data_IF_463354161843
#
_entry.id   IF_463354161843
#
_cell.length_a   1.000
_cell.length_b   1.000
_cell.length_c   1.000
_cell.angle_alpha   90.00
_cell.angle_beta   90.00
_cell.angle_gamma   90.00
#
_symmetry.space_group_name_H-M   'P 1'
#
loop_
_entity.id
_entity.type
_entity.pdbx_description
1 polymer ?
#
# COMPACT_ATOMS: atom_id res chain seq x y z
N UNK A 1 9.66 22.21 -2.67
CA UNK A 1 10.02 20.28 -1.86
C UNK A 1 10.78 20.93 -0.29
N UNK A 2 9.68 20.19 0.46
CA UNK A 2 10.42 20.27 1.55
C UNK A 2 11.42 19.06 2.12
N UNK A 3 12.28 19.36 3.34
CA UNK A 3 13.45 18.30 3.11
C UNK A 3 12.06 17.35 3.53
N UNK A 4 13.08 15.73 3.63
CA UNK A 4 13.00 14.90 4.51
C UNK A 4 12.15 15.21 6.18
N UNK A 5 12.92 15.72 6.53
CA UNK A 5 12.41 15.76 8.25
C UNK A 5 11.06 16.30 8.56
N UNK A 6 10.95 17.69 7.47
CA UNK A 6 9.80 18.30 7.67
C UNK A 6 8.18 17.72 6.98
N UNK A 7 8.69 17.12 6.61
CA UNK A 7 7.84 15.66 5.77
C UNK A 7 7.93 14.65 6.45
N UNK A 8 8.38 13.94 7.30
CA UNK A 8 8.33 12.84 8.28
C UNK A 8 7.66 13.18 9.21
N UNK A 9 7.92 14.82 9.88
CA UNK A 9 7.27 15.31 11.03
C UNK A 9 5.78 15.54 11.16
N UNK A 10 5.61 16.06 9.46
CA UNK A 10 4.37 15.98 9.58
C UNK A 10 3.26 15.13 8.84
N UNK A 11 3.79 13.91 8.44
CA UNK A 11 3.59 12.30 8.54
C UNK A 11 2.71 12.05 9.67
N UNK A 12 4.02 11.90 10.77
CA UNK A 12 3.91 11.61 12.17
C UNK A 12 2.80 11.86 12.93
N UNK A 13 2.51 13.28 13.06
CA UNK A 13 1.87 14.37 13.46
C UNK A 13 0.30 13.71 12.87
N UNK A 14 0.36 13.76 11.62
CA UNK A 14 -1.09 13.56 10.83
C UNK A 14 -1.85 12.24 11.03
N UNK A 15 -0.37 11.48 11.08
CA UNK A 15 -0.91 9.72 11.46
C UNK A 15 -1.39 9.97 13.47
N UNK A 16 -0.46 10.53 13.84
CA UNK A 16 -1.64 10.45 15.15
C UNK A 16 -2.66 11.21 15.28
N UNK A 17 -3.06 12.03 14.60
CA UNK A 17 -4.21 12.90 14.97
C UNK A 17 -5.24 11.79 13.93
N UNK A 18 -4.94 10.94 12.84
CA UNK A 18 -6.20 10.30 12.69
C UNK A 18 -6.30 9.40 13.03
N UNK A 19 -5.42 8.90 13.73
CA UNK A 19 -5.60 7.19 14.42
C UNK A 19 -6.38 7.78 15.65
N UNK A 20 -6.31 8.41 16.31
CA UNK A 20 -7.84 8.76 17.52
C UNK A 20 -8.57 8.54 17.12
N UNK A 21 -9.72 9.05 16.21
CA UNK A 21 -10.81 8.91 16.06
C UNK A 21 -11.52 7.47 15.38
N UNK A 22 -9.78 6.93 14.73
CA UNK A 22 -10.12 5.38 13.78
C UNK A 22 -10.30 4.52 15.14
N UNK A 23 -9.64 4.83 16.29
CA UNK A 23 -9.54 4.23 17.77
C UNK A 23 -10.59 4.53 18.00
N UNK A 24 -10.84 5.42 18.34
CA UNK A 24 -12.81 5.78 19.20
C UNK A 24 -13.67 5.07 18.46
N UNK A 25 -13.58 4.97 16.97
CA UNK A 25 -14.60 3.95 16.28
C UNK A 25 -14.41 2.48 16.65
N UNK A 26 -13.85 2.07 16.75
CA UNK A 26 -12.84 0.64 16.49
C UNK A 26 -13.17 0.33 18.12
N UNK A 27 -12.61 1.44 19.39
CA UNK A 27 -12.85 0.58 20.63
C UNK A 27 -14.39 1.24 20.99
N UNK A 28 -15.27 2.40 21.06
CA UNK A 28 -16.42 3.25 21.57
C UNK A 28 -17.73 2.65 20.48
N UNK A 29 -17.45 2.84 19.49
CA UNK A 29 -18.51 2.49 18.51
C UNK A 29 -19.21 1.32 18.41
N UNK A 30 -18.75 0.40 19.63
CA UNK A 30 -19.62 -1.33 20.07
C UNK A 30 -20.88 -0.37 20.88
N UNK A 31 -20.77 0.65 21.31
CA UNK A 31 -22.22 1.33 22.10
C UNK A 31 -23.20 1.12 21.02
N UNK A 32 -23.13 1.66 19.94
CA UNK A 32 -24.06 2.09 18.55
C UNK A 32 -23.81 0.59 17.95
N UNK A 33 -23.71 -0.44 18.12
CA UNK A 33 -23.34 -1.72 17.23
C UNK A 33 -24.68 -2.51 17.24
N UNK A 34 -25.46 -2.56 16.10
CA UNK A 34 -26.74 -3.32 16.00
C UNK A 34 -26.14 -4.64 15.38
N UNK A 35 -26.39 -5.91 15.56
CA UNK A 35 -26.26 -6.68 15.53
C UNK A 35 -27.24 -7.06 14.16
N UNK A 36 -28.19 -7.18 14.19
CA UNK A 36 -29.33 -7.52 13.07
C UNK A 36 -28.62 -6.55 11.82
N UNK A 37 -28.57 -4.99 11.85
CA UNK A 37 -27.35 -4.43 10.66
C UNK A 37 -26.44 -5.27 10.17
N UNK A 38 -25.48 -5.85 11.42
CA UNK A 38 -24.78 -6.41 10.62
C UNK A 38 -25.06 -7.72 9.89
N UNK A 39 -25.68 -8.66 10.57
CA UNK A 39 -26.54 -9.77 9.44
C UNK A 39 -26.88 -9.74 8.59
N UNK A 40 -27.50 -9.16 8.31
CA UNK A 40 -28.24 -8.33 7.03
C UNK A 40 -27.22 -7.79 5.99
N UNK A 41 -25.91 -7.31 6.69
CA UNK A 41 -24.82 -6.88 5.50
C UNK A 41 -23.52 -8.24 5.54
N UNK A 42 -24.31 -9.51 5.84
CA UNK A 42 -23.22 -10.24 5.80
C UNK A 42 -22.02 -10.58 4.60
N UNK A 43 -23.05 -11.03 3.72
CA UNK A 43 -23.21 -10.99 2.48
C UNK A 43 -23.75 -10.92 1.34
N UNK A 44 -23.78 -9.74 0.99
CA UNK A 44 -24.58 -9.32 -0.07
C UNK A 44 -24.19 -9.48 -1.50
N UNK A 45 -23.54 -9.94 -2.03
CA UNK A 45 -22.91 -10.29 -3.35
C UNK A 45 -23.36 -11.43 -4.05
N UNK A 46 -24.43 -11.77 -3.63
CA UNK A 46 -25.76 -12.89 -4.31
C UNK A 46 -24.58 -13.98 -4.64
N UNK A 47 -23.49 -14.06 -4.68
CA UNK A 47 -22.71 -15.29 -4.33
C UNK A 47 -22.32 -16.54 -3.33
N UNK A 48 -21.58 -17.15 -3.22
CA UNK A 48 -20.90 -17.96 -2.40
C UNK A 48 -20.31 -17.10 -1.83
N UNK A 49 -20.19 -17.55 -0.30
CA UNK A 49 -19.26 -17.09 1.05
C UNK A 49 -17.75 -16.93 0.53
N UNK A 50 -17.35 -17.73 -0.22
CA UNK A 50 -15.70 -18.32 -0.50
C UNK A 50 -15.07 -17.40 -1.89
N UNK A 51 -16.62 -16.33 -2.88
CA UNK A 51 -16.47 -15.73 -3.56
C UNK A 51 -16.65 -14.24 -3.12
N UNK A 52 -17.27 -13.95 -2.44
CA UNK A 52 -17.15 -13.12 -0.96
C UNK A 52 -15.89 -12.45 -0.34
N UNK A 53 -15.57 -13.54 0.16
CA UNK A 53 -14.32 -13.76 0.95
C UNK A 53 -12.71 -13.81 -0.12
N UNK A 54 -13.22 -13.89 -1.39
CA UNK A 54 -12.18 -13.76 -2.48
C UNK A 54 -11.77 -12.08 -2.71
N UNK A 55 -12.86 -11.45 -2.91
CA UNK A 55 -13.15 -10.39 -3.58
C UNK A 55 -12.41 -9.34 -2.26
N UNK A 56 -12.61 -9.58 -1.10
CA UNK A 56 -12.50 -9.11 0.08
C UNK A 56 -11.32 -9.42 0.37
N UNK A 57 -10.85 -10.07 -0.17
CA UNK A 57 -8.93 -10.45 -0.04
C UNK A 57 -8.32 -9.42 -0.67
N UNK A 58 -8.46 -9.46 -2.31
CA UNK A 58 -8.17 -8.24 -3.08
C UNK A 58 -7.86 -7.00 -2.38
N UNK A 59 -8.93 -6.80 -1.51
CA UNK A 59 -9.53 -5.22 -1.37
C UNK A 59 -8.17 -4.96 -0.13
N UNK A 60 -8.29 -6.31 1.22
CA UNK A 60 -7.19 -6.38 2.18
C UNK A 60 -5.85 -6.50 1.44
N UNK A 61 -5.26 -7.13 0.36
CA UNK A 61 -3.75 -6.74 0.27
C UNK A 61 -3.55 -5.51 -0.32
N UNK A 62 -4.65 -4.80 -0.80
CA UNK A 62 -4.22 -3.31 -0.92
C UNK A 62 -4.25 -2.70 0.31
N UNK A 63 -4.68 -2.85 1.46
CA UNK A 63 -5.09 -2.47 2.92
C UNK A 63 -3.87 -2.25 3.47
N UNK A 64 -2.93 -3.78 3.47
CA UNK A 64 -1.91 -3.72 3.71
C UNK A 64 -0.35 -3.45 2.73
N UNK A 65 -0.62 -3.09 1.55
CA UNK A 65 0.48 -2.98 0.90
C UNK A 65 1.03 -1.64 1.44
N UNK A 66 2.84 -1.23 1.55
CA UNK A 66 3.46 -0.64 2.06
C UNK A 66 4.10 -1.15 2.82
N UNK A 67 4.09 -1.92 3.59
CA UNK A 67 4.58 -2.80 4.83
C UNK A 67 6.38 -2.98 4.56
N UNK A 68 6.57 -2.98 2.97
CA UNK A 68 7.57 -3.41 2.84
C UNK A 68 8.96 -2.19 2.64
N UNK A 69 7.80 -0.89 2.44
CA UNK A 69 8.36 0.10 2.95
C UNK A 69 9.68 0.50 4.06
N UNK A 70 8.84 -0.50 5.16
CA UNK A 70 10.08 -0.45 6.36
C UNK A 70 11.62 -0.73 6.02
N UNK A 71 11.79 -1.58 4.68
CA UNK A 71 12.42 -2.08 4.33
C UNK A 71 13.79 -1.40 3.39
N UNK A 72 13.03 -0.08 2.95
CA UNK A 72 13.86 1.15 2.46
C UNK A 72 14.44 1.96 3.58
N UNK A 73 14.01 1.88 4.78
CA UNK A 73 14.99 2.69 5.49
C UNK A 73 15.35 1.81 6.25
N UNK A 74 15.93 0.65 6.25
CA UNK A 74 17.26 0.02 6.38
C UNK A 74 18.37 0.22 6.83
N UNK A 75 19.00 1.64 6.08
CA UNK A 75 20.28 1.92 6.04
C UNK A 75 20.40 3.08 6.92
N UNK A 76 19.10 3.46 8.04
CA UNK A 76 18.82 4.63 8.99
C UNK A 76 18.79 4.27 10.08
N UNK A 77 18.60 2.86 10.34
CA UNK A 77 17.72 2.55 11.36
C UNK A 77 18.76 1.26 12.03
N UNK A 78 18.76 1.49 13.63
CA UNK A 78 19.82 0.93 14.34
C UNK A 78 19.25 -0.61 14.62
N UNK A 79 20.24 -1.66 14.40
CA UNK A 79 19.84 -2.50 14.54
C UNK A 79 18.84 -3.26 13.33
N UNK A 80 18.94 -3.17 12.04
CA UNK A 80 17.93 -3.41 11.12
C UNK A 80 17.53 -4.85 10.93
N UNK A 81 18.52 -5.81 11.31
CA UNK A 81 18.24 -7.17 10.94
C UNK A 81 17.08 -7.75 12.10
N UNK A 82 17.07 -7.15 13.34
CA UNK A 82 15.55 -7.36 14.39
C UNK A 82 14.46 -6.16 14.30
N UNK A 83 14.99 -5.27 14.05
CA UNK A 83 14.29 -3.65 14.52
C UNK A 83 13.13 -3.50 13.32
N UNK A 84 13.52 -3.98 12.02
CA UNK A 84 12.70 -4.12 10.81
C UNK A 84 11.78 -5.14 11.08
N UNK A 85 11.67 -6.52 10.84
CA UNK A 85 11.04 -7.40 11.01
C UNK A 85 10.06 -7.62 12.27
N UNK A 86 10.45 -6.51 13.54
CA UNK A 86 9.59 -6.72 14.63
C UNK A 86 8.78 -5.69 14.35
N UNK A 87 9.19 -4.10 14.03
CA UNK A 87 8.16 -3.38 13.32
C UNK A 87 6.67 -3.69 12.29
N UNK A 88 7.67 -4.17 11.64
CA UNK A 88 6.67 -4.89 10.55
C UNK A 88 5.73 -6.36 10.90
N UNK A 89 6.43 -6.82 11.62
CA UNK A 89 4.90 -7.78 12.36
C UNK A 89 3.97 -7.43 12.93
N UNK A 90 4.60 -6.50 14.22
CA UNK A 90 3.95 -5.59 15.31
C UNK A 90 3.13 -4.58 14.47
N UNK A 91 3.20 -3.75 13.38
CA UNK A 91 2.35 -3.07 12.84
C UNK A 91 1.45 -3.76 12.12
N UNK A 92 1.80 -4.83 11.16
CA UNK A 92 1.02 -5.70 10.61
C UNK A 92 0.09 -5.95 11.27
N UNK A 93 0.15 -6.30 12.60
CA UNK A 93 -0.91 -6.99 13.66
C UNK A 93 -1.50 -5.97 14.33
N UNK A 94 -1.06 -4.90 14.85
CA UNK A 94 -1.91 -3.80 15.19
C UNK A 94 -2.99 -3.17 14.05
N UNK A 95 -2.54 -3.44 13.09
CA UNK A 95 -2.98 -2.38 12.09
C UNK A 95 -4.14 -3.47 11.79
N UNK A 96 -4.33 -5.23 11.31
CA UNK A 96 -5.41 -6.03 10.80
C UNK A 96 -6.24 -5.82 12.37
N UNK A 97 -5.98 -5.70 13.66
CA UNK A 97 -6.55 -5.30 14.76
C UNK A 97 -7.51 -4.56 14.11
N UNK A 98 -7.13 -3.21 14.59
CA UNK A 98 -7.72 -1.74 13.86
C UNK A 98 -8.78 -2.26 12.83
N UNK A 99 -8.52 -2.68 11.62
CA UNK A 99 -9.31 -2.88 9.99
C UNK A 99 -10.50 -3.97 10.96
N UNK A 100 -10.37 -5.19 11.53
CA UNK A 100 -11.15 -5.46 12.00
C UNK A 100 -12.13 -5.28 13.03
N UNK A 101 -11.76 -4.56 13.79
CA UNK A 101 -12.77 -3.66 14.69
C UNK A 101 -13.24 -2.65 14.42
N UNK A 102 -12.85 -1.91 13.46
CA UNK A 102 -13.46 -0.44 12.67
C UNK A 102 -14.19 -1.11 11.89
N UNK A 103 -14.04 -1.84 10.98
CA UNK A 103 -15.03 -2.44 10.01
C UNK A 103 -16.23 -3.27 10.59
N UNK A 104 -15.97 -3.78 11.65
CA UNK A 104 -17.38 -5.21 11.75
C UNK A 104 -18.25 -3.39 12.75
N UNK A 105 -17.43 -2.50 13.20
CA UNK A 105 -18.60 -1.72 14.08
C UNK A 105 -19.16 -1.16 13.40
N UNK A 106 -18.47 -0.17 12.26
CA UNK A 106 -18.60 -0.04 11.02
C UNK A 106 -19.83 -0.22 10.11
N UNK A 107 -19.96 -1.62 9.88
CA UNK A 107 -21.33 -2.04 9.39
C UNK A 107 -22.27 -2.69 10.38
N UNK A 108 -22.11 -2.71 11.81
CA UNK A 108 -22.97 -2.70 12.18
C UNK A 108 -24.04 -1.41 13.08
N UNK A 109 -23.24 -0.15 12.32
CA UNK A 109 -23.74 0.75 12.90
C UNK A 109 -24.80 1.31 11.43
N UNK A 110 -24.26 1.36 10.57
CA UNK A 110 -25.35 2.33 9.43
C UNK A 110 -25.29 0.64 8.34
N UNK A 111 -26.49 0.55 7.45
CA UNK A 111 -27.23 -0.59 7.05
C UNK A 111 -26.43 -1.05 5.53
N UNK A 112 -26.19 -1.81 5.26
CA UNK A 112 -25.40 -2.02 4.20
C UNK A 112 -26.03 -1.38 2.34
N UNK A 113 -27.34 -1.05 2.67
CA UNK A 113 -27.52 -0.28 1.49
C UNK A 113 -27.03 1.39 1.45
N UNK A 114 -27.04 1.86 2.71
CA UNK A 114 -26.20 3.31 2.53
C UNK A 114 -25.05 3.46 2.40
N UNK A 115 -24.11 2.22 3.19
CA UNK A 115 -22.85 1.57 3.17
C UNK A 115 -22.51 1.88 2.06
N UNK A 116 -23.23 1.04 0.68
CA UNK A 116 -21.91 0.91 -0.22
C UNK A 116 -22.59 2.26 -1.11
N UNK A 117 -23.36 3.29 -0.80
CA UNK A 117 -23.09 4.57 -1.61
C UNK A 117 -22.81 5.85 -0.44
N UNK A 118 -21.92 5.22 0.56
CA UNK A 118 -21.44 6.23 1.50
C UNK A 118 -19.73 6.55 0.83
N UNK A 119 -19.64 7.74 1.15
CA UNK A 119 -18.82 8.70 -0.01
C UNK A 119 -17.17 8.78 1.60
N UNK A 120 -17.78 8.18 2.75
CA UNK A 120 -16.94 8.96 4.04
C UNK A 120 -17.81 7.82 5.36
N UNK A 121 -17.64 6.73 4.95
CA UNK A 121 -18.23 5.64 6.05
C UNK A 121 -18.09 5.87 7.34
N UNK A 122 -16.60 6.53 7.74
CA UNK A 122 -16.16 6.58 8.95
C UNK A 122 -16.77 8.15 9.71
N UNK A 123 -17.10 9.28 8.94
CA UNK A 123 -17.33 9.98 9.44
C UNK A 123 -19.09 9.76 9.19
N UNK A 124 -19.84 9.10 8.56
CA UNK A 124 -20.95 8.99 8.38
C UNK A 124 -21.75 7.82 10.15
N UNK A 125 -20.29 6.83 10.14
CA UNK A 125 -20.61 6.18 11.70
C UNK A 125 -20.52 7.49 12.89
N UNK A 126 -19.72 8.32 12.47
CA UNK A 126 -19.24 9.28 13.92
C UNK A 126 -20.63 10.50 13.79
N UNK A 127 -21.37 10.32 12.81
CA UNK A 127 -22.85 10.93 12.55
C UNK A 127 -23.79 10.94 13.58
N UNK A 128 -23.85 9.30 13.36
CA UNK A 128 -24.75 8.15 13.95
C UNK A 128 -24.31 8.40 15.42
N UNK A 129 -23.15 8.37 15.44
CA UNK A 129 -22.72 7.90 17.50
C UNK A 129 -22.86 9.22 18.32
N UNK A 130 -22.52 10.27 17.90
CA UNK A 130 -21.89 11.40 19.03
C UNK A 130 -22.65 12.74 17.68
N UNK A 131 -23.36 12.87 16.75
CA UNK A 131 -23.82 13.98 15.92
C UNK A 131 -22.52 14.47 14.80
N UNK A 132 -23.35 15.31 14.15
CA UNK A 132 -22.53 16.81 13.14
C UNK A 132 -20.86 16.89 13.34
N UNK A 133 -20.88 17.23 15.15
CA UNK A 133 -19.32 17.50 15.46
C UNK A 133 -18.76 16.25 15.60
N UNK A 134 -18.84 14.98 15.63
CA UNK A 134 -18.28 13.46 15.45
C UNK A 134 -17.69 13.34 13.93
N UNK A 135 -18.80 13.77 12.84
CA UNK A 135 -18.59 13.79 11.79
C UNK A 135 -17.62 14.81 11.44
N UNK A 136 -17.86 16.08 11.52
CA UNK A 136 -16.65 16.99 11.40
C UNK A 136 -15.44 16.96 11.56
N UNK A 137 -15.16 16.21 13.03
CA UNK A 137 -13.81 15.91 13.53
C UNK A 137 -12.83 14.61 12.92
N UNK A 138 -14.06 13.64 12.29
CA UNK A 138 -13.46 13.14 11.23
C UNK A 138 -12.86 13.63 9.65
N UNK A 139 -13.74 14.12 9.21
CA UNK A 139 -13.58 14.59 8.05
C UNK A 139 -12.36 15.51 8.29
N UNK A 140 -12.03 16.59 9.42
CA UNK A 140 -10.76 17.24 9.46
C UNK A 140 -9.84 16.56 9.64
N UNK A 141 -9.38 15.08 10.41
CA UNK A 141 -8.54 14.50 10.76
C UNK A 141 -8.28 13.60 9.03
N UNK A 142 -9.15 13.06 8.61
CA UNK A 142 -8.96 12.49 7.32
C UNK A 142 -8.50 13.63 6.51
N UNK A 143 -8.43 14.58 5.95
CA UNK A 143 -8.15 15.41 5.38
C UNK A 143 -6.79 15.54 5.16
N UNK A 144 -6.27 15.97 6.97
CA UNK A 144 -4.89 16.42 7.37
C UNK A 144 -4.27 15.09 6.67
N UNK A 145 -4.63 13.84 7.64
CA UNK A 145 -3.69 12.85 6.94
C UNK A 145 -4.13 12.21 5.82
N UNK A 146 -4.49 12.41 4.74
CA UNK A 146 -4.35 12.85 3.35
C UNK A 146 -3.45 13.53 2.64
N UNK A 147 -3.40 14.37 3.17
CA UNK A 147 -2.09 15.61 2.80
C UNK A 147 -0.77 15.20 3.73
N UNK A 148 -0.97 14.65 4.39
CA UNK A 148 0.70 14.14 5.48
C UNK A 148 0.76 12.56 4.35
N UNK A 149 -0.24 11.90 4.55
CA UNK A 149 0.33 10.90 3.78
C UNK A 149 0.57 10.83 2.29
N UNK A 150 0.22 12.14 1.49
CA UNK A 150 0.43 12.18 -0.24
C UNK A 150 2.27 12.65 -0.03
N UNK A 151 2.54 13.31 0.82
CA UNK A 151 3.98 13.95 1.13
C UNK A 151 5.09 12.82 1.60
N UNK A 152 4.63 11.62 2.35
CA UNK A 152 5.23 10.08 3.20
C UNK A 152 5.71 9.91 1.79
N UNK A 153 4.40 9.31 0.96
CA UNK A 153 4.63 8.60 -0.15
C UNK A 153 5.46 9.16 -1.11
N UNK A 154 4.99 10.38 -1.32
CA UNK A 154 6.20 11.01 -2.38
C UNK A 154 7.32 11.00 -2.29
N UNK A 155 7.68 11.22 -1.15
CA UNK A 155 9.35 11.13 -0.30
C UNK A 155 9.72 9.53 -0.83
N UNK A 156 8.86 8.39 -0.15
CA UNK A 156 9.46 7.18 -0.49
C UNK A 156 9.59 6.63 -2.25
N UNK A 157 8.74 7.01 -3.15
CA UNK A 157 8.33 6.81 -4.59
C UNK A 157 9.90 7.51 -4.22
N UNK A 158 10.19 8.78 -4.39
CA UNK A 158 11.37 9.62 -4.92
C UNK A 158 12.52 8.88 -4.45
N UNK A 159 12.65 8.59 -3.02
CA UNK A 159 13.69 7.85 -3.10
C UNK A 159 14.22 6.63 -3.75
N UNK A 160 12.98 6.08 -3.85
CA UNK A 160 13.11 4.32 -4.33
C UNK A 160 13.74 4.53 -5.66
N UNK A 161 13.12 5.44 -6.46
CA UNK A 161 13.50 5.64 -7.88
C UNK A 161 14.85 6.27 -7.88
N UNK A 162 15.34 7.07 -7.01
CA UNK A 162 16.78 7.78 -6.75
C UNK A 162 17.15 6.17 -6.47
N UNK A 163 17.36 5.05 -5.77
CA UNK A 163 17.89 3.96 -5.10
C UNK A 163 18.15 3.16 -6.60
N UNK A 164 16.85 2.99 -7.52
CA UNK A 164 16.98 2.57 -9.16
C UNK A 164 18.00 3.25 -9.89
N UNK A 165 17.81 4.42 -9.94
CA UNK A 165 18.87 5.03 -11.14
C UNK A 165 19.88 5.23 -10.32
N UNK A 166 20.60 5.30 -9.15
CA UNK A 166 21.88 4.83 -8.60
C UNK A 166 22.44 3.68 -9.30
N UNK A 167 21.81 2.56 -8.94
CA UNK A 167 21.98 1.22 -9.47
C UNK A 167 21.74 1.28 -11.07
N UNK A 168 21.58 2.13 -11.54
CA UNK A 168 21.26 2.31 -13.66
C UNK A 168 20.30 1.26 -13.77
N UNK A 169 19.13 0.89 -12.62
CA UNK A 169 17.75 1.04 -13.37
C UNK A 169 16.94 1.95 -14.00
N UNK A 170 17.17 3.07 -13.77
CA UNK A 170 16.18 4.48 -14.12
C UNK A 170 16.93 5.17 -14.81
N UNK A 171 16.72 6.61 -15.52
CA UNK A 171 17.54 7.21 -15.84
C UNK A 171 17.97 8.39 -14.80
N UNK A 172 19.39 8.26 -15.13
CA UNK A 172 20.30 9.07 -14.24
C UNK A 172 19.79 10.72 -13.82
N UNK A 173 18.39 10.97 -14.18
CA UNK A 173 18.19 12.60 -13.80
C UNK A 173 17.24 12.09 -12.27
N UNK A 174 16.86 11.21 -12.07
CA UNK A 174 16.35 10.79 -10.81
C UNK A 174 17.36 10.58 -9.60
N UNK A 175 18.56 9.85 -10.29
CA UNK A 175 19.50 10.18 -9.45
C UNK A 175 20.12 11.62 -8.32
N UNK A 176 19.86 12.70 -9.55
CA UNK A 176 20.13 14.24 -8.98
C UNK A 176 19.06 14.80 -8.19
N UNK A 177 19.72 14.94 -6.80
CA UNK A 177 19.34 15.41 -5.57
C UNK A 177 18.98 17.03 -5.68
N UNK A 178 18.32 17.70 -5.28
CA UNK A 178 18.08 19.29 -5.34
C UNK A 178 19.37 19.44 -4.09
N UNK A 179 19.03 20.93 -3.23
CA UNK A 179 19.57 21.62 -2.56
C UNK A 179 19.09 21.23 -0.82
N UNK A 180 18.24 20.14 -1.01
CA UNK A 180 17.28 19.87 0.42
C UNK A 180 17.26 18.28 0.35
N UNK A 181 18.20 17.72 -0.70
CA UNK A 181 18.57 16.19 -0.56
C UNK A 181 17.23 15.64 -0.77
N UNK A 182 16.61 16.17 -2.09
CA UNK A 182 15.44 15.69 -2.45
C UNK A 182 15.49 14.82 -4.19
N UNK A 183 15.70 14.23 -4.56
CA UNK A 183 15.24 13.93 -6.11
C UNK A 183 14.21 14.39 -6.52
N UNK A 184 14.33 16.18 -6.48
CA UNK A 184 13.26 16.74 -7.18
C UNK A 184 12.71 16.70 -8.83
N UNK A 185 13.62 16.78 -9.59
CA UNK A 185 13.17 16.27 -11.00
C UNK A 185 12.75 14.73 -10.91
N UNK A 186 12.94 13.80 -10.28
CA UNK A 186 12.52 12.47 -10.10
C UNK A 186 11.00 12.93 -9.71
N UNK A 187 10.31 13.63 -8.45
CA UNK A 187 9.41 13.82 -8.24
C UNK A 187 8.22 14.55 -8.76
N UNK A 188 8.91 15.24 -9.89
CA UNK A 188 7.99 16.04 -10.69
C UNK A 188 7.74 15.00 -11.68
N UNK A 189 8.35 14.17 -12.31
CA UNK A 189 8.05 13.35 -13.35
C UNK A 189 6.97 12.42 -12.52
N UNK A 190 7.28 11.76 -11.76
CA UNK A 190 6.43 10.47 -11.07
C UNK A 190 5.01 11.84 -10.53
N UNK A 191 4.91 13.24 -10.00
CA UNK A 191 3.99 14.09 -10.16
C UNK A 191 2.66 13.81 -11.40
N UNK A 192 4.10 14.24 -12.62
CA UNK A 192 3.15 14.19 -13.74
C UNK A 192 2.11 12.88 -14.29
N UNK A 193 3.23 11.87 -14.22
CA UNK A 193 2.70 10.52 -13.95
C UNK A 193 1.30 10.11 -13.48
N UNK A 194 1.59 10.34 -12.09
CA UNK A 194 0.23 10.65 -11.13
C UNK A 194 -1.01 10.75 -11.66
N UNK A 195 -0.61 12.47 -11.88
CA UNK A 195 -2.28 13.14 -12.79
C UNK A 195 -2.62 12.55 -14.19
N UNK A 196 -1.07 12.10 -15.05
CA UNK A 196 -1.78 11.65 -16.25
C UNK A 196 -2.75 10.68 -15.74
N UNK A 197 -2.46 9.07 -14.76
CA UNK A 197 -3.22 7.88 -14.34
C UNK A 197 -4.60 8.43 -13.78
N UNK A 198 -4.64 9.86 -12.93
CA UNK A 198 -5.89 9.80 -12.10
C UNK A 198 -6.90 10.52 -13.67
N UNK A 199 -6.50 10.77 -14.51
CA UNK A 199 -7.10 11.17 -15.83
C UNK A 199 -7.57 10.53 -16.01
N UNK A 200 -6.89 9.51 -16.43
CA UNK A 200 -6.92 8.05 -17.22
C UNK A 200 -7.60 7.22 -16.82
N UNK A 201 -7.79 7.07 -15.53
CA UNK A 201 -9.29 5.93 -14.44
C UNK A 201 -10.04 7.12 -14.00
N UNK A 202 -10.58 8.47 -14.55
CA UNK A 202 -11.84 8.81 -14.35
C UNK A 202 -12.93 8.44 -14.44
N UNK A 203 -13.73 8.43 -13.22
CA UNK A 203 -15.18 7.74 -13.55
C UNK A 203 -16.34 8.65 -13.15
N UNK A 204 -17.40 8.01 -13.10
CA UNK A 204 -18.75 8.85 -12.67
C UNK A 204 -18.56 9.12 -11.77
N UNK A 205 -18.09 8.48 -10.59
CA UNK A 205 -17.88 8.79 -9.01
C UNK A 205 -16.30 8.82 -8.41
N UNK A 206 -16.68 9.30 -7.35
CA UNK A 206 -14.95 9.39 -6.58
C UNK A 206 -14.78 7.71 -6.22
N UNK A 207 -15.69 6.75 -5.60
CA UNK A 207 -15.71 6.05 -5.37
C UNK A 207 -15.26 5.06 -6.35
N UNK A 208 -15.67 4.55 -7.40
CA UNK A 208 -15.48 3.85 -8.92
C UNK A 208 -14.44 3.89 -9.12
N UNK A 209 -13.41 5.93 -9.15
CA UNK A 209 -12.38 6.04 -9.74
C UNK A 209 -11.17 5.40 -8.61
N UNK A 210 -11.65 5.06 -7.41
CA UNK A 210 -10.45 4.65 -6.44
C UNK A 210 -10.83 3.90 -6.20
N UNK A 211 -11.84 2.65 -6.41
CA UNK A 211 -11.57 1.17 -6.62
C UNK A 211 -10.91 0.93 -7.66
N UNK A 212 -11.20 1.38 -9.32
CA UNK A 212 -10.54 1.18 -10.14
C UNK A 212 -8.75 1.21 -9.87
N UNK A 213 -8.20 2.39 -9.14
CA UNK A 213 -6.75 2.87 -9.32
C UNK A 213 -6.20 1.76 -8.09
N UNK A 214 -7.22 1.27 -7.10
CA UNK A 214 -6.81 -0.35 -6.08
C UNK A 214 -6.85 -1.29 -7.06
N UNK A 215 -7.82 -1.55 -7.50
CA UNK A 215 -7.90 -3.07 -8.82
C UNK A 215 -6.44 -2.90 -9.40
N UNK A 216 -6.34 -2.03 -10.31
CA UNK A 216 -4.86 -1.56 -10.54
C UNK A 216 -3.69 -1.86 -10.10
N UNK A 217 -3.22 -1.01 -8.96
CA UNK A 217 -2.41 -1.52 -7.80
C UNK A 217 -2.31 -2.66 -7.62
N UNK A 218 -3.15 -3.31 -6.70
CA UNK A 218 -3.21 -4.56 -6.61
C UNK A 218 -2.34 -5.47 -7.12
N UNK A 219 -2.98 -5.32 -8.82
CA UNK A 219 -2.52 -6.71 -9.22
C UNK A 219 -0.70 -6.44 -9.59
N UNK A 220 -0.58 -5.00 -10.05
CA UNK A 220 0.82 -4.69 -10.61
C UNK A 220 2.08 -4.70 -9.57
N UNK A 221 1.52 -4.93 -7.99
CA UNK A 221 2.27 -5.26 -6.68
C UNK A 221 2.56 -6.62 -6.45
N UNK A 222 1.43 -7.33 -7.15
CA UNK A 222 1.18 -9.13 -6.96
C UNK A 222 2.78 -9.67 -7.71
N UNK A 223 2.91 -8.86 -8.40
CA UNK A 223 3.82 -9.37 -9.16
C UNK A 223 5.32 -9.25 -8.43
N UNK A 224 5.55 -8.80 -7.96
CA UNK A 224 6.73 -8.12 -7.47
C UNK A 224 6.82 -8.73 -5.71
N UNK A 225 5.50 -8.65 -5.54
CA UNK A 225 5.33 -9.79 -4.20
C UNK A 225 5.52 -11.43 -4.30
N UNK A 226 5.28 -11.73 -5.57
CA UNK A 226 5.37 -13.24 -5.78
C UNK A 226 7.32 -13.63 -6.02
N UNK A 227 7.36 -12.81 -6.88
CA UNK A 227 9.29 -12.61 -6.91
C UNK A 227 10.11 -12.56 -5.59
N UNK A 228 9.72 -11.52 -4.98
CA UNK A 228 9.98 -11.42 -3.83
C UNK A 228 10.42 -12.66 -2.63
N UNK A 229 8.99 -13.03 -2.79
CA UNK A 229 8.52 -14.58 -2.20
C UNK A 229 9.31 -15.39 -2.21
N UNK A 230 9.66 -16.43 -3.55
CA UNK A 230 10.13 -17.19 -4.57
C UNK A 230 11.94 -17.09 -4.20
N UNK A 231 12.15 -15.69 -4.36
CA UNK A 231 13.53 -15.10 -4.29
C UNK A 231 13.87 -15.27 -2.32
N UNK A 232 13.43 -15.16 -1.42
CA UNK A 232 13.42 -15.23 -0.10
C UNK A 232 13.58 -17.11 -0.42
N UNK A 233 12.70 -17.46 -0.49
CA UNK A 233 13.29 -19.33 -0.35
C UNK A 233 14.99 -19.82 -0.89
N UNK A 234 15.31 -18.73 -2.45
CA UNK A 234 16.89 -19.03 -2.70
C UNK A 234 17.75 -18.31 -1.35
N UNK A 235 17.47 -17.24 -0.99
CA UNK A 235 18.48 -16.87 -0.20
C UNK A 235 18.20 -17.45 1.20
N UNK A 236 17.48 -17.87 1.66
CA UNK A 236 17.55 -18.48 3.08
C UNK A 236 18.12 -19.94 2.73
N UNK A 237 18.33 -20.50 1.63
CA UNK A 237 18.69 -22.01 1.14
C UNK A 237 19.96 -21.58 1.14
N UNK A 238 20.47 -20.16 0.56
CA UNK A 238 21.90 -20.31 0.38
C UNK A 238 22.59 -20.04 1.59
N UNK A 239 22.26 -19.45 2.41
CA UNK A 239 22.75 -19.26 3.90
C UNK A 239 22.64 -20.21 5.09
N UNK A 240 21.43 -20.68 4.84
CA UNK A 240 21.01 -21.84 6.09
C UNK A 240 21.12 -23.39 5.26
N UNK A 241 21.23 -23.63 4.04
CA UNK A 241 20.78 -25.11 3.90
C UNK A 241 19.40 -25.51 3.83
N UNK A 242 19.55 -27.08 3.73
CA UNK A 242 18.27 -27.16 3.73
C UNK A 242 18.07 -27.85 5.57
N UNK A 243 17.76 -26.77 6.12
CA UNK A 243 17.19 -27.00 7.24
C UNK A 243 15.54 -26.48 7.75
N UNK A 244 15.32 -26.88 9.09
CA UNK A 244 14.37 -26.75 9.81
C UNK A 244 13.70 -24.77 8.71
N UNK A 245 14.06 -24.44 9.19
CA UNK A 245 14.25 -22.62 8.62
C UNK A 245 13.72 -22.64 7.30
N UNK A 246 14.64 -23.50 6.26
CA UNK A 246 14.48 -23.60 4.96
C UNK A 246 12.82 -24.24 4.27
N UNK A 247 12.36 -25.56 5.54
CA UNK A 247 11.43 -25.74 5.30
C UNK A 247 9.77 -24.74 5.65
N UNK A 248 10.44 -23.84 6.84
CA UNK A 248 9.08 -23.07 7.36
C UNK A 248 9.45 -21.96 6.08
N UNK A 249 10.13 -21.37 5.71
CA UNK A 249 10.02 -20.33 4.69
C UNK A 249 9.51 -20.81 2.98
N UNK A 250 9.93 -21.98 2.84
CA UNK A 250 9.44 -22.50 1.77
C UNK A 250 7.90 -22.66 2.06
N UNK A 251 7.33 -23.23 3.12
CA UNK A 251 5.90 -23.06 3.27
C UNK A 251 5.03 -21.73 2.87
N UNK A 252 5.52 -20.49 3.57
CA UNK A 252 5.27 -19.83 3.85
C UNK A 252 5.31 -18.88 2.10
N UNK A 253 6.36 -19.03 1.79
CA UNK A 253 6.49 -18.71 0.34
C UNK A 253 5.40 -19.23 -0.59
N UNK A 254 4.53 -20.56 -0.51
CA UNK A 254 4.00 -21.41 -1.07
C UNK A 254 2.30 -20.34 -0.62
N UNK A 255 2.52 -20.26 0.63
CA UNK A 255 1.10 -19.87 1.08
C UNK A 255 1.17 -18.41 0.41
N UNK A 256 2.26 -17.72 0.23
CA UNK A 256 2.47 -15.99 -0.03
C UNK A 256 1.89 -16.14 -1.94
N UNK A 257 2.43 -16.60 -2.71
CA UNK A 257 2.28 -17.06 -3.99
C UNK A 257 0.97 -17.55 -4.48
N UNK A 258 0.33 -18.53 -2.99
CA UNK A 258 -1.05 -18.85 -3.48
C UNK A 258 -2.00 -17.90 -3.53
N UNK A 259 -1.77 -17.18 -2.13
CA UNK A 259 -2.55 -15.72 -1.95
C UNK A 259 -2.37 -14.94 -3.08
N UNK A 260 -1.38 -14.59 -3.61
CA UNK A 260 -1.12 -13.44 -4.81
C UNK A 260 -1.62 -14.06 -5.81
N UNK A 261 -1.81 -15.41 -6.22
CA UNK A 261 -2.46 -15.69 -7.35
C UNK A 261 -3.96 -15.72 -7.37
N UNK A 262 -4.48 -15.89 -6.30
CA UNK A 262 -6.34 -15.84 -5.69
C UNK A 262 -6.04 -14.26 -5.97
N UNK A 263 -5.93 -13.58 -5.38
CA UNK A 263 -6.34 -12.29 -5.17
C UNK A 263 -6.41 -11.76 -6.73
N UNK A 264 -5.40 -12.16 -7.85
CA UNK A 264 -5.57 -11.30 -9.31
C UNK A 264 -6.83 -12.67 -9.82
N UNK A 265 -6.95 -13.55 -9.36
CA UNK A 265 -8.28 -14.20 -9.95
C UNK A 265 -9.68 -13.91 -8.96
N UNK A 266 -9.92 -13.31 -7.94
CA UNK A 266 -10.80 -12.51 -7.64
C UNK A 266 -10.66 -11.53 -7.86
N UNK A 267 -9.99 -10.79 -8.73
CA UNK A 267 -10.20 -9.30 -9.12
C UNK A 267 -11.18 -9.07 -10.33
N UNK A 268 -11.44 -7.73 -10.73
CA UNK A 268 -12.19 -7.56 -11.89
C UNK A 268 -11.14 -7.73 -13.37
N UNK A 269 -11.78 -9.04 -14.32
CA UNK A 269 -10.89 -8.99 -15.60
C UNK A 269 -10.77 -7.93 -16.13
N UNK A 270 -11.28 -7.06 -16.49
CA UNK A 270 -10.98 -5.78 -17.05
C UNK A 270 -10.27 -5.46 -17.04
N UNK A 271 -9.91 -4.75 -15.81
CA UNK A 271 -8.50 -4.45 -14.59
C UNK A 271 -7.33 -5.61 -15.24
N UNK A 272 -7.51 -6.40 -14.97
CA UNK A 272 -6.53 -7.72 -15.01
C UNK A 272 -6.17 -7.51 -16.44
N UNK A 273 -6.47 -7.42 -17.50
CA UNK A 273 -5.93 -7.13 -18.54
C UNK A 273 -4.92 -5.69 -18.89
N UNK A 274 -5.91 -4.80 -18.34
CA UNK A 274 -5.23 -3.71 -18.38
C UNK A 274 -3.87 -3.29 -17.39
N UNK A 275 -3.31 -4.21 -16.24
CA UNK A 275 -2.33 -4.38 -16.06
C UNK A 275 -1.25 -4.93 -16.53
N UNK A 276 -1.68 -6.06 -16.86
CA UNK A 276 -0.98 -7.39 -18.27
C UNK A 276 -0.59 -5.93 -18.57
N UNK A 277 -1.26 -5.34 -19.90
CA UNK A 277 -0.92 -4.25 -21.01
C UNK A 277 -0.14 -3.41 -20.47
N UNK A 278 -0.16 -2.85 -19.27
CA UNK A 278 1.14 -1.79 -18.46
C UNK A 278 2.23 -2.74 -18.31
N UNK A 279 2.37 -4.37 -17.82
CA UNK A 279 3.25 -4.97 -17.61
C UNK A 279 3.83 -4.72 -18.86
N UNK A 280 3.45 -5.17 -19.54
CA UNK A 280 3.70 -5.51 -20.82
C UNK A 280 4.63 -4.41 -21.76
N UNK A 281 3.98 -3.39 -21.72
CA UNK A 281 4.57 -1.94 -22.17
C UNK A 281 5.69 -1.59 -21.33
N UNK A 282 6.39 -1.99 -20.19
CA UNK A 282 7.38 -1.78 -19.77
C UNK A 282 8.03 -2.74 -20.57
N UNK A 283 8.13 -3.85 -21.02
CA UNK A 283 9.09 -4.92 -21.87
C UNK A 283 10.11 -3.95 -22.77
N UNK A 284 9.16 -3.61 -23.82
CA UNK A 284 10.38 -2.22 -24.72
C UNK A 284 10.95 -1.24 -23.68
N UNK A 285 10.82 -1.11 -22.79
CA UNK A 285 11.34 0.20 -22.28
C UNK A 285 12.65 -0.44 -21.63
N UNK A 286 13.07 -1.67 -21.85
CA UNK A 286 14.20 -2.54 -20.86
C UNK A 286 15.53 -2.13 -21.44
N UNK A 287 15.60 -2.33 -22.42
CA UNK A 287 17.02 -2.20 -23.53
C UNK A 287 17.15 -0.72 -23.62
N UNK A 288 16.32 0.27 -23.11
CA UNK A 288 16.90 1.36 -22.83
C UNK A 288 17.99 1.51 -21.41
N UNK A 289 17.01 0.80 -20.36
CA UNK A 289 17.58 1.02 -19.28
C UNK A 289 19.05 0.27 -19.00
N UNK A 290 19.43 -1.11 -19.92
CA UNK A 290 20.54 -1.75 -19.92
C UNK A 290 21.34 -0.92 -20.08
N UNK A 291 21.54 -0.25 -21.15
CA UNK A 291 22.78 0.69 -21.73
C UNK A 291 22.98 1.59 -19.83
N UNK A 292 22.42 2.18 -19.29
CA UNK A 292 22.29 2.92 -18.41
C UNK A 292 22.57 1.81 -16.71
N UNK A 293 22.71 0.87 -16.71
CA UNK A 293 23.00 -0.58 -15.71
C UNK A 293 24.00 -0.14 -16.35
N UNK A 294 25.09 -0.87 -17.73
CA UNK A 294 26.56 -1.07 -17.80
C UNK A 294 27.09 0.43 -17.39
N UNK A 295 26.58 1.33 -18.15
CA UNK A 295 27.05 2.18 -17.17
C UNK A 295 27.74 2.99 -15.94
N UNK A 296 26.54 2.39 -15.35
CA UNK A 296 26.46 2.83 -13.88
C UNK A 296 27.61 1.76 -13.25
N UNK A 297 27.84 0.36 -13.69
CA UNK A 297 27.96 -1.17 -13.24
C UNK A 297 29.69 -0.16 -13.93
N UNK A 298 29.71 0.46 -14.94
CA UNK A 298 31.44 0.43 -14.75
C UNK A 298 31.86 2.01 -14.04
N UNK A 299 31.27 3.24 -13.74
CA UNK A 299 31.57 4.14 -12.83
C UNK A 299 31.82 3.16 -11.42
N UNK A 300 30.75 1.88 -10.93
CA UNK A 300 31.28 1.84 -9.83
C UNK A 300 32.50 0.75 -9.58
N UNK A 301 32.87 0.39 -10.59
CA UNK A 301 34.47 -0.40 -10.67
C UNK A 301 35.69 0.26 -10.87
N UNK A 302 35.20 1.73 -11.36
CA UNK A 302 36.86 2.76 -11.71
C UNK A 302 36.71 3.55 -10.29
N UNK A 303 35.53 3.55 -9.32
CA UNK A 303 35.70 4.24 -8.41
C UNK A 303 36.42 3.57 -7.31
N UNK A 304 36.55 2.36 -7.50
CA UNK A 304 36.78 1.29 -6.24
C UNK A 304 38.34 1.16 -6.74
N UNK A 305 39.16 1.15 -8.37
CA UNK A 305 40.61 1.36 -8.18
C UNK A 305 41.07 3.06 -7.41
#
# INVERSE_FOLDING_TARGET
ILGPRVIGALETWTMSLALIPILGIALLGWFWFDKATFLTGWNVSGGSDIHAVGRAASIALWAFMGVESAAVSAGVIENPKRNIPLATLIGLGLSAVIYILSSTVIMGIIPNAELRTAHAPFAEAARRAVGNVGMAIIAVCAILKSVGSLGGWMLLVGQSAKAAADDGMFPAGFARLNRHGVPGRGLVIVGVLMTIVLFATMSPTIADQFNRIIDLAVILIVVPYTYASVAMVKVVYDHQGKGRTFQTFKWIAIAAVAYCLWAVVGGDPDTVVHAMVALLISVPLYPFFIRSMEAAAKRKREGRQ
#
